data_IF_398202879664
#
_entry.id   IF_398202879664
#
_cell.length_a   1.000
_cell.length_b   1.000
_cell.length_c   1.000
_cell.angle_alpha   90.00
_cell.angle_beta   90.00
_cell.angle_gamma   90.00
#
_symmetry.space_group_name_H-M   'P 1'
#
loop_
_entity.id
_entity.type
_entity.pdbx_description
1 polymer ?
#
# COMPACT_ATOMS: atom_id res chain seq x y z
N UNK A 1 -48.96 16.64 -40.12
CA UNK A 1 -49.10 16.80 -41.80
C UNK A 1 -47.81 17.44 -41.91
N UNK A 2 -47.15 17.00 -42.97
CA UNK A 2 -45.49 17.16 -43.74
C UNK A 2 -44.86 18.00 -42.83
N UNK A 3 -43.34 17.23 -43.22
CA UNK A 3 -42.21 18.14 -43.30
C UNK A 3 -41.34 18.53 -44.51
N UNK A 4 -40.57 19.50 -44.96
CA UNK A 4 -40.09 19.81 -45.93
C UNK A 4 -39.06 19.95 -45.62
N UNK A 5 -37.81 18.50 -46.32
CA UNK A 5 -36.31 18.26 -46.91
C UNK A 5 -35.34 19.58 -46.55
N UNK A 6 -34.14 19.14 -46.40
CA UNK A 6 -33.41 19.43 -47.82
C UNK A 6 -32.35 17.89 -47.37
N UNK A 7 -31.67 17.19 -47.87
CA UNK A 7 -30.31 16.04 -48.00
C UNK A 7 -29.04 16.70 -47.85
N UNK A 8 -28.05 15.87 -47.08
CA UNK A 8 -27.12 15.25 -48.40
C UNK A 8 -26.60 14.59 -47.96
N UNK A 9 -25.84 13.65 -49.24
CA UNK A 9 -25.52 11.79 -48.81
C UNK A 9 -23.80 11.74 -48.64
N UNK A 10 -23.73 10.90 -48.04
CA UNK A 10 -22.18 9.69 -48.33
C UNK A 10 -22.29 8.66 -47.46
N UNK A 11 -23.07 6.97 -47.74
CA UNK A 11 -22.33 6.08 -48.48
C UNK A 11 -21.01 5.85 -47.11
N UNK A 12 -20.82 5.42 -46.87
CA UNK A 12 -20.04 4.13 -45.84
C UNK A 12 -20.88 2.86 -46.02
N UNK A 13 -20.05 1.99 -46.88
CA UNK A 13 -20.39 0.46 -47.54
C UNK A 13 -20.12 -0.38 -46.64
N UNK A 14 -20.22 -1.20 -45.74
CA UNK A 14 -19.79 -2.09 -44.76
C UNK A 14 -19.02 -3.53 -45.50
N UNK A 15 -18.22 -4.33 -44.86
CA UNK A 15 -17.95 -5.66 -45.03
C UNK A 15 -16.33 -5.95 -44.31
N UNK A 16 -15.85 -6.33 -43.13
CA UNK A 16 -17.16 -6.85 -42.80
C UNK A 16 -16.58 -8.54 -42.46
N UNK A 17 -15.91 -8.89 -41.61
CA UNK A 17 -15.39 -10.15 -41.07
C UNK A 17 -14.46 -11.22 -41.68
N UNK A 18 -13.24 -11.19 -41.20
CA UNK A 18 -12.61 -12.03 -39.50
C UNK A 18 -11.96 -13.50 -40.19
N UNK A 19 -11.29 -14.04 -39.25
CA UNK A 19 -10.91 -15.27 -39.22
C UNK A 19 -10.47 -16.31 -40.34
N UNK A 20 -9.38 -17.11 -39.82
CA UNK A 20 -8.97 -17.77 -38.51
C UNK A 20 -7.59 -18.61 -39.01
N UNK A 21 -6.97 -18.60 -37.72
CA UNK A 21 -6.27 -19.78 -37.33
C UNK A 21 -5.78 -21.31 -38.04
N UNK A 22 -4.46 -21.29 -37.87
CA UNK A 22 -4.16 -23.00 -38.01
C UNK A 22 -3.01 -23.03 -38.46
N UNK A 23 -1.52 -23.64 -38.38
CA UNK A 23 -1.23 -24.75 -37.69
C UNK A 23 -1.50 -26.02 -38.56
N UNK A 24 -0.51 -26.58 -38.89
CA UNK A 24 -0.44 -28.21 -39.92
C UNK A 24 -0.50 -28.71 -40.81
N UNK A 25 1.32 -29.28 -41.54
CA UNK A 25 1.92 -29.82 -42.46
C UNK A 25 -0.31 -31.22 -42.35
N UNK A 26 -0.06 -31.47 -43.96
CA UNK A 26 0.39 -32.48 -44.36
C UNK A 26 0.56 -32.64 -45.38
N UNK A 27 1.66 -33.14 -46.34
CA UNK A 27 1.35 -34.53 -47.44
C UNK A 27 1.00 -33.89 -49.00
N UNK A 28 1.96 -34.96 -49.40
CA UNK A 28 1.34 -35.67 -50.62
C UNK A 28 0.14 -34.88 -51.79
N UNK A 29 0.84 -34.35 -52.37
CA UNK A 29 -0.16 -34.16 -53.79
C UNK A 29 0.10 -35.31 -54.64
N UNK A 30 0.27 -36.37 -54.55
CA UNK A 30 0.36 -37.31 -55.75
C UNK A 30 -0.49 -36.47 -56.84
N UNK A 31 0.02 -36.87 -58.08
CA UNK A 31 -0.57 -36.30 -59.55
C UNK A 31 -1.84 -36.28 -60.38
N UNK A 32 -2.48 -35.33 -60.54
CA UNK A 32 -3.38 -35.24 -61.67
C UNK A 32 -3.44 -36.68 -62.54
N UNK A 33 -4.73 -36.47 -62.47
CA UNK A 33 -5.49 -37.50 -63.33
C UNK A 33 -5.07 -37.02 -64.95
N UNK A 34 -4.41 -38.81 -65.51
CA UNK A 34 -4.32 -38.80 -66.94
C UNK A 34 -3.92 -38.01 -68.25
N UNK A 35 -3.38 -37.81 -68.58
CA UNK A 35 -2.81 -38.28 -69.84
C UNK A 35 -0.84 -37.75 -70.33
N UNK A 36 -0.24 -38.27 -70.49
CA UNK A 36 1.10 -38.61 -71.69
C UNK A 36 2.04 -37.92 -71.34
N UNK A 37 3.44 -38.06 -71.10
CA UNK A 37 4.71 -37.82 -71.35
C UNK A 37 5.30 -36.35 -72.80
N UNK A 38 6.66 -36.31 -72.46
CA UNK A 38 7.86 -36.20 -71.85
C UNK A 38 8.82 -34.58 -71.62
N UNK A 39 9.24 -34.40 -70.60
CA UNK A 39 10.66 -33.81 -69.99
C UNK A 39 11.77 -32.39 -70.69
N UNK A 40 12.17 -32.23 -69.59
CA UNK A 40 13.34 -31.46 -69.40
C UNK A 40 13.55 -30.21 -70.12
N UNK A 41 14.71 -28.42 -69.32
CA UNK A 41 15.45 -28.40 -68.36
C UNK A 41 15.97 -26.92 -68.86
N UNK A 42 16.07 -25.66 -67.70
CA UNK A 42 17.26 -25.42 -67.09
C UNK A 42 18.00 -24.08 -67.92
N UNK A 43 18.25 -22.65 -67.33
CA UNK A 43 19.41 -22.17 -67.15
C UNK A 43 19.63 -20.71 -68.16
N UNK A 44 18.96 -19.81 -67.46
CA UNK A 44 19.09 -18.23 -67.61
C UNK A 44 20.00 -17.68 -66.66
N UNK A 45 20.85 -17.33 -66.57
CA UNK A 45 21.74 -16.90 -65.58
C UNK A 45 22.62 -15.80 -65.96
N UNK A 46 22.56 -14.90 -65.12
CA UNK A 46 23.44 -13.51 -65.56
C UNK A 46 22.88 -12.34 -66.69
N UNK A 47 22.05 -11.62 -65.40
CA UNK A 47 21.56 -10.27 -65.67
C UNK A 47 20.53 -9.80 -64.46
N UNK A 48 21.02 -9.42 -63.34
CA UNK A 48 20.28 -9.11 -62.09
C UNK A 48 21.60 -8.15 -61.31
N UNK A 49 22.33 -7.71 -61.61
CA UNK A 49 23.60 -7.14 -60.84
C UNK A 49 23.70 -5.41 -60.27
N UNK A 50 22.28 -4.72 -60.78
CA UNK A 50 22.16 -3.28 -60.69
C UNK A 50 21.18 -2.53 -59.98
N UNK A 51 20.66 -3.16 -58.87
CA UNK A 51 18.98 -3.11 -58.89
C UNK A 51 18.80 -3.16 -56.87
N UNK A 52 19.52 -4.35 -56.25
CA UNK A 52 19.44 -4.73 -55.39
C UNK A 52 20.35 -4.13 -54.26
N UNK A 53 21.41 -3.10 -54.55
CA UNK A 53 22.59 -2.89 -53.46
C UNK A 53 21.63 -1.24 -52.83
N UNK A 54 20.58 -0.38 -53.11
CA UNK A 54 20.22 0.63 -53.10
C UNK A 54 18.96 0.45 -51.98
N UNK A 55 18.17 -0.47 -51.99
CA UNK A 55 17.17 -0.56 -51.30
C UNK A 55 17.55 -1.54 -49.80
N UNK A 56 18.85 -2.22 -49.90
CA UNK A 56 19.33 -2.58 -48.74
C UNK A 56 20.05 -1.24 -48.14
N UNK A 57 20.63 -0.23 -48.44
CA UNK A 57 21.21 0.70 -47.90
C UNK A 57 20.21 1.82 -46.51
N UNK A 58 19.16 2.33 -47.66
CA UNK A 58 17.75 2.75 -47.17
C UNK A 58 17.19 2.37 -46.00
N UNK A 59 17.00 0.98 -46.12
CA UNK A 59 16.64 0.57 -45.05
C UNK A 59 17.37 -0.02 -43.70
N UNK A 60 18.90 0.06 -44.23
CA UNK A 60 19.50 0.65 -42.82
C UNK A 60 20.08 1.10 -42.22
N UNK A 61 19.85 2.02 -43.21
CA UNK A 61 19.78 3.57 -42.56
C UNK A 61 19.00 4.12 -41.65
N UNK A 62 17.63 3.74 -41.87
CA UNK A 62 16.13 3.94 -40.92
C UNK A 62 16.32 2.77 -40.01
N UNK A 63 16.92 1.37 -39.79
CA UNK A 63 16.73 0.66 -38.56
C UNK A 63 17.94 1.73 -37.70
N UNK A 64 19.14 1.95 -38.16
CA UNK A 64 19.63 2.75 -37.43
C UNK A 64 19.30 4.45 -36.42
N UNK A 65 18.97 4.45 -37.36
CA UNK A 65 17.94 6.08 -37.00
C UNK A 65 17.09 5.72 -35.75
N UNK A 66 16.27 4.63 -36.11
CA UNK A 66 15.07 4.09 -35.18
C UNK A 66 16.01 3.68 -33.81
N UNK A 67 17.01 3.30 -33.94
CA UNK A 67 17.87 2.40 -33.01
C UNK A 67 18.38 3.42 -31.98
N UNK A 68 18.98 4.67 -32.52
CA UNK A 68 19.60 6.09 -32.22
C UNK A 68 18.71 6.94 -31.33
N UNK A 69 17.27 6.58 -31.83
CA UNK A 69 16.35 7.22 -31.47
C UNK A 69 15.59 6.59 -30.40
N UNK A 70 16.22 5.42 -29.78
CA UNK A 70 15.40 4.02 -28.96
C UNK A 70 16.65 4.06 -27.67
N UNK A 71 17.87 4.52 -28.00
CA UNK A 71 18.70 5.14 -27.22
C UNK A 71 18.68 6.23 -26.74
N UNK A 72 18.19 7.24 -27.06
CA UNK A 72 18.06 8.41 -26.96
C UNK A 72 17.05 8.54 -25.60
N UNK A 73 15.87 7.53 -26.02
CA UNK A 73 14.64 7.80 -25.12
C UNK A 73 14.70 6.74 -23.90
N UNK A 74 15.82 5.37 -24.04
CA UNK A 74 16.24 4.76 -22.87
C UNK A 74 17.08 6.05 -22.06
N UNK A 75 17.91 6.86 -22.77
CA UNK A 75 18.91 8.01 -21.98
C UNK A 75 18.20 9.01 -21.24
N UNK A 76 17.49 9.15 -21.69
CA UNK A 76 16.41 9.99 -21.01
C UNK A 76 15.66 9.72 -19.96
N UNK A 77 15.53 8.39 -19.89
CA UNK A 77 14.96 7.46 -18.95
C UNK A 77 15.65 6.92 -17.90
N UNK A 78 16.70 6.62 -18.00
CA UNK A 78 18.26 6.71 -17.43
C UNK A 78 18.54 7.86 -16.19
N UNK A 79 18.62 8.84 -17.23
CA UNK A 79 18.87 10.11 -16.52
C UNK A 79 18.07 10.80 -15.36
N UNK A 80 15.86 10.23 -15.25
CA UNK A 80 15.36 10.62 -14.90
C UNK A 80 15.61 9.71 -13.44
N UNK A 81 16.22 8.53 -13.39
CA UNK A 81 16.40 7.50 -12.21
C UNK A 81 18.09 8.23 -11.61
N UNK A 82 18.78 8.60 -12.56
CA UNK A 82 20.15 9.12 -11.65
C UNK A 82 20.03 9.96 -10.70
N UNK A 83 19.03 10.83 -10.68
CA UNK A 83 18.62 11.64 -9.64
C UNK A 83 17.85 11.34 -7.95
N UNK A 84 17.18 10.50 -8.37
CA UNK A 84 16.70 9.79 -7.23
C UNK A 84 17.65 9.28 -5.80
N UNK A 85 19.02 8.95 -6.37
CA UNK A 85 20.35 8.64 -5.12
C UNK A 85 20.77 9.47 -4.57
N UNK A 86 20.14 10.39 -3.76
CA UNK A 86 20.58 10.84 -2.74
C UNK A 86 20.42 10.36 -1.30
N UNK A 87 21.42 10.03 -0.68
CA UNK A 87 21.15 9.44 0.39
C UNK A 87 20.82 10.39 1.95
N UNK A 88 19.51 10.29 1.32
CA UNK A 88 17.96 11.30 2.35
C UNK A 88 18.19 11.03 3.46
N UNK A 89 19.03 11.57 4.48
CA UNK A 89 18.61 12.08 5.76
C UNK A 89 16.94 12.47 5.89
N UNK A 90 15.98 11.47 6.53
CA UNK A 90 14.35 12.29 6.63
C UNK A 90 14.39 13.29 6.77
N UNK A 91 13.39 14.00 5.53
CA UNK A 91 13.59 15.42 5.75
C UNK A 91 12.60 16.09 7.16
N UNK A 92 13.53 16.48 7.76
CA UNK A 92 12.97 17.25 9.04
C UNK A 92 12.43 18.80 9.03
N UNK A 93 10.84 18.67 9.46
CA UNK A 93 10.31 19.99 9.48
C UNK A 93 10.97 21.00 10.38
N UNK A 94 11.24 22.21 10.07
CA UNK A 94 11.72 23.35 11.09
C UNK A 94 10.80 24.70 11.11
N UNK A 95 9.41 24.04 10.78
CA UNK A 95 8.23 25.08 11.04
C UNK A 95 7.63 24.83 12.34
N UNK A 96 6.81 26.06 12.97
CA UNK A 96 6.58 26.25 14.03
C UNK A 96 5.27 25.30 14.38
N UNK A 97 5.28 24.38 15.33
CA UNK A 97 3.89 23.43 15.54
C UNK A 97 2.49 24.45 15.26
N UNK A 98 1.86 24.06 14.73
CA UNK A 98 0.05 24.57 14.28
C UNK A 98 -0.46 23.65 15.12
N UNK A 99 -1.16 24.82 15.89
CA UNK A 99 -2.40 23.75 16.34
C UNK A 99 -3.48 23.72 15.67
N UNK A 100 -4.47 22.30 15.94
CA UNK A 100 -5.10 21.94 15.10
C UNK A 100 -6.77 22.77 15.03
N UNK A 101 -6.99 23.80 15.55
CA UNK A 101 -7.97 24.84 15.49
C UNK A 101 -7.68 26.05 14.51
N UNK A 102 -6.12 26.22 14.37
CA UNK A 102 -5.75 27.23 13.25
C UNK A 102 -5.33 26.74 12.03
N UNK A 103 -5.80 25.36 11.38
CA UNK A 103 -5.73 24.84 10.50
C UNK A 103 -7.17 25.21 9.62
N UNK A 104 -6.95 25.61 8.48
CA UNK A 104 -7.72 26.18 7.62
C UNK A 104 -8.12 25.12 6.30
N UNK A 105 -9.27 24.79 6.04
CA UNK A 105 -9.01 23.72 4.94
C UNK A 105 -9.54 24.98 3.99
N UNK A 106 -8.71 25.10 2.84
CA UNK A 106 -8.36 25.70 1.54
C UNK A 106 -8.30 24.96 0.52
N UNK A 107 -7.30 24.19 0.65
CA UNK A 107 -7.49 22.87 -0.65
C UNK A 107 -7.42 21.51 0.16
N UNK A 108 -7.55 20.62 -0.66
CA UNK A 108 -6.91 19.15 -0.39
C UNK A 108 -6.09 18.74 0.30
N UNK A 109 -4.93 19.36 0.11
CA UNK A 109 -4.03 19.40 0.75
C UNK A 109 -3.38 20.71 1.33
N UNK A 110 -3.21 20.39 2.86
CA UNK A 110 -2.64 21.38 3.63
C UNK A 110 -1.26 21.07 4.24
N UNK A 111 -0.41 22.06 3.94
CA UNK A 111 0.81 21.32 4.35
C UNK A 111 1.59 22.91 5.12
N UNK A 112 1.39 22.55 6.53
CA UNK A 112 1.92 23.58 7.08
C UNK A 112 3.65 23.22 7.49
N UNK A 113 4.37 21.91 7.68
CA UNK A 113 5.39 21.72 7.41
C UNK A 113 6.29 22.04 6.50
N UNK A 114 5.99 22.32 5.32
CA UNK A 114 6.67 23.11 4.47
C UNK A 114 7.24 22.21 3.32
N UNK A 115 7.19 20.60 3.62
CA UNK A 115 7.92 19.51 3.38
C UNK A 115 8.23 19.19 1.25
N UNK A 116 6.51 19.16 1.36
CA UNK A 116 6.35 19.29 -0.09
C UNK A 116 6.70 20.33 -1.11
N UNK A 117 7.07 20.03 -2.39
CA UNK A 117 7.40 20.73 -3.28
C UNK A 117 6.51 21.17 -3.99
N UNK A 118 6.23 22.21 -4.40
CA UNK A 118 5.05 22.86 -5.21
C UNK A 118 4.28 21.79 -6.56
N UNK A 119 4.79 20.79 -7.29
CA UNK A 119 4.74 19.82 -8.05
C UNK A 119 4.37 18.32 -7.53
N UNK A 120 4.88 18.27 -5.80
CA UNK A 120 4.42 17.08 -5.40
C UNK A 120 2.98 17.37 -4.93
N UNK A 121 2.86 18.62 -4.00
CA UNK A 121 1.35 19.08 -3.86
C UNK A 121 0.41 19.26 -4.56
N UNK A 122 0.76 19.66 -6.21
CA UNK A 122 -0.56 19.62 -7.21
C UNK A 122 -0.44 18.11 -7.51
N UNK A 123 0.10 17.43 -6.98
CA UNK A 123 0.31 16.29 -7.72
C UNK A 123 -1.24 15.18 -6.49
N UNK A 124 -0.28 15.63 -5.48
CA UNK A 124 -1.48 14.98 -4.23
C UNK A 124 -2.85 15.38 -4.40
N UNK A 125 -3.19 17.51 -4.62
CA UNK A 125 -4.19 17.60 -4.76
C UNK A 125 -5.14 17.12 -6.05
N UNK A 126 -4.41 16.70 -7.26
CA UNK A 126 -5.11 16.40 -8.62
C UNK A 126 -5.84 14.87 -8.19
N UNK A 127 -4.73 14.00 -7.42
CA UNK A 127 -5.58 12.75 -6.89
C UNK A 127 -6.63 12.47 -5.96
N UNK A 128 -6.69 14.07 -5.07
CA UNK A 128 -7.94 13.70 -3.99
C UNK A 128 -9.14 14.67 -4.85
N UNK A 129 -8.59 15.40 -5.70
CA UNK A 129 -9.93 15.80 -6.47
C UNK A 129 -10.69 14.99 -7.05
N UNK A 130 -10.26 13.97 -8.11
CA UNK A 130 -10.46 13.17 -8.60
C UNK A 130 -11.27 12.15 -8.06
N UNK A 131 -10.77 11.77 -6.77
CA UNK A 131 -11.88 10.85 -5.80
C UNK A 131 -13.42 11.94 -5.53
N UNK A 132 -12.80 13.04 -5.53
CA UNK A 132 -14.27 13.95 -5.12
C UNK A 132 -15.26 13.94 -5.77
N UNK A 133 -14.06 14.24 -7.36
CA UNK A 133 -15.03 14.73 -9.01
C UNK A 133 -16.10 13.05 -9.16
N UNK A 134 -15.54 12.27 -9.09
CA UNK A 134 -15.82 10.75 -9.12
C UNK A 134 -17.14 10.13 -8.07
N UNK A 135 -17.20 11.13 -7.17
CA UNK A 135 -18.52 11.04 -6.17
C UNK A 135 -18.05 10.45 -5.76
N UNK A 136 -16.77 9.61 -5.09
CA UNK A 136 -16.51 8.33 -3.77
C UNK A 136 -16.90 8.77 -2.74
N UNK A 137 -15.51 9.73 -2.66
CA UNK A 137 -15.56 10.40 -1.21
C UNK A 137 -14.84 11.78 -1.39
N UNK A 138 -14.69 12.75 0.07
CA UNK A 138 -14.39 14.38 0.43
C UNK A 138 -13.05 13.52 0.82
N UNK A 139 -11.94 13.40 0.57
CA UNK A 139 -10.34 13.07 1.17
C UNK A 139 -9.67 14.43 1.09
N UNK A 140 -9.04 14.76 2.70
CA UNK A 140 -8.10 15.83 2.18
C UNK A 140 -6.86 15.09 3.59
N UNK A 141 -5.51 15.84 3.25
CA UNK A 141 -4.55 15.37 3.58
C UNK A 141 -4.24 16.88 4.04
N UNK A 142 -3.68 16.34 5.75
CA UNK A 142 -2.94 17.42 6.34
C UNK A 142 -1.29 16.89 6.96
N UNK A 143 -0.58 18.10 6.72
CA UNK A 143 0.86 17.30 6.94
C UNK A 143 1.40 18.68 8.07
N UNK A 144 1.74 18.29 9.33
CA UNK A 144 2.17 19.60 10.03
C UNK A 144 3.61 19.14 11.10
N UNK A 145 4.53 20.01 11.43
CA UNK A 145 5.57 19.79 11.77
C UNK A 145 5.50 18.75 12.96
N UNK A 146 4.79 18.83 14.18
CA UNK A 146 4.70 18.22 15.34
C UNK A 146 3.34 18.08 15.64
N UNK A 147 2.84 17.58 16.74
CA UNK A 147 1.70 17.52 17.36
C UNK A 147 1.76 18.39 18.93
N UNK A 148 2.81 18.87 19.40
CA UNK A 148 3.20 19.48 20.56
C UNK A 148 3.07 18.80 21.44
N UNK A 149 3.11 17.41 21.73
CA UNK A 149 2.63 16.32 22.31
C UNK A 149 1.32 15.77 22.56
N UNK A 150 0.29 16.31 21.82
CA UNK A 150 -0.95 15.84 21.59
C UNK A 150 -0.91 14.21 20.89
N UNK A 151 -1.76 13.41 21.10
CA UNK A 151 -2.25 12.09 20.07
C UNK A 151 -2.21 12.75 18.84
N UNK A 152 -1.46 11.74 17.89
CA UNK A 152 -2.26 12.15 16.38
C UNK A 152 -3.53 11.69 16.44
N UNK A 153 -4.08 11.05 16.93
CA UNK A 153 -5.46 10.57 16.83
C UNK A 153 -6.41 11.70 17.04
N UNK A 154 -6.51 12.53 18.50
CA UNK A 154 -6.72 12.95 19.49
C UNK A 154 -7.17 14.58 18.16
N UNK A 155 -5.44 14.79 17.73
CA UNK A 155 -5.31 15.48 16.78
C UNK A 155 -5.87 16.02 15.27
N UNK A 156 -6.15 14.45 14.94
CA UNK A 156 -6.85 14.22 13.33
C UNK A 156 -8.30 14.56 13.73
N UNK A 157 -8.55 14.13 14.75
CA UNK A 157 -10.24 13.86 15.04
C UNK A 157 -10.75 15.45 15.48
N UNK A 158 -10.27 16.17 15.90
CA UNK A 158 -10.18 17.73 16.22
C UNK A 158 -10.05 18.26 14.79
N UNK A 159 -9.45 18.07 13.95
CA UNK A 159 -9.06 18.75 12.80
C UNK A 159 -10.69 17.92 11.68
N UNK A 160 -10.96 17.02 12.24
CA UNK A 160 -11.56 16.26 11.18
C UNK A 160 -13.30 16.84 11.44
N UNK A 161 -13.15 16.96 12.87
CA UNK A 161 -14.40 17.70 13.35
C UNK A 161 -14.80 18.86 12.83
N UNK A 162 -13.79 19.78 12.97
CA UNK A 162 -14.01 21.16 12.60
C UNK A 162 -14.01 21.26 10.97
N UNK A 163 -13.41 20.23 10.09
CA UNK A 163 -13.51 20.83 8.70
C UNK A 163 -14.66 19.88 8.03
N UNK A 164 -15.40 18.97 8.99
CA UNK A 164 -16.59 18.75 8.76
C UNK A 164 -16.40 17.61 6.96
N UNK A 165 -15.33 17.42 6.71
CA UNK A 165 -15.43 16.68 5.27
C UNK A 165 -16.77 15.53 5.26
N UNK A 166 -16.93 15.68 4.48
CA UNK A 166 -18.16 14.39 3.62
C UNK A 166 -19.17 15.30 3.46
N UNK A 167 -20.41 14.88 3.03
CA UNK A 167 -21.43 15.37 2.82
C UNK A 167 -22.55 15.10 4.23
N UNK A 168 -23.64 15.86 4.77
CA UNK A 168 -24.00 15.63 5.55
C UNK A 168 -24.10 14.28 5.68
N UNK A 169 -25.19 13.83 4.87
CA UNK A 169 -26.43 11.99 4.82
C UNK A 169 -25.84 11.58 4.35
N UNK A 170 -24.29 11.57 3.75
CA UNK A 170 -23.45 10.29 3.26
C UNK A 170 -22.04 9.59 4.39
N UNK A 171 -21.66 10.77 5.04
CA UNK A 171 -20.30 11.02 6.04
C UNK A 171 -19.30 10.31 5.14
N UNK A 172 -19.35 10.66 4.07
CA UNK A 172 -18.33 10.05 2.85
C UNK A 172 -16.71 11.00 3.42
N UNK A 173 -16.64 11.35 4.52
CA UNK A 173 -15.12 11.92 4.92
C UNK A 173 -14.20 11.32 5.14
N UNK A 174 -12.68 11.57 4.71
CA UNK A 174 -11.72 10.81 4.77
C UNK A 174 -10.68 11.72 5.17
N UNK A 175 -9.76 12.03 6.41
CA UNK A 175 -8.65 12.66 6.23
C UNK A 175 -7.07 12.25 6.88
N UNK A 176 -6.38 12.61 6.40
CA UNK A 176 -5.23 11.83 6.74
C UNK A 176 -3.78 12.45 7.20
N UNK A 177 -3.88 12.51 8.76
CA UNK A 177 -3.29 13.18 9.62
C UNK A 177 -1.51 12.95 9.70
N UNK A 178 -0.68 13.86 9.40
CA UNK A 178 0.69 13.47 9.27
C UNK A 178 1.53 14.21 9.96
N UNK A 179 2.44 13.98 11.18
CA UNK A 179 3.18 14.63 11.62
C UNK A 179 4.52 14.38 12.18
N UNK A 180 5.08 14.98 10.99
CA UNK A 180 6.33 14.60 9.91
C UNK A 180 7.87 14.50 11.69
N UNK A 181 7.83 15.46 12.40
CA UNK A 181 8.50 15.08 13.47
C UNK A 181 8.34 14.94 14.43
N UNK A 182 7.31 13.88 14.26
CA UNK A 182 6.76 13.45 15.69
C UNK A 182 6.52 11.82 15.02
N UNK A 183 6.98 11.85 13.99
CA UNK A 183 6.76 10.15 12.91
C UNK A 183 5.91 9.62 13.17
N UNK A 184 4.61 10.24 13.37
CA UNK A 184 2.88 9.65 13.42
C UNK A 184 2.02 9.52 12.61
N UNK A 185 1.46 9.17 12.05
CA UNK A 185 0.28 9.50 10.95
C UNK A 185 -1.10 8.95 11.39
N UNK A 186 -2.07 9.35 11.38
CA UNK A 186 -3.40 8.63 11.46
C UNK A 186 -4.51 8.73 10.25
N UNK A 187 -5.24 8.51 9.74
CA UNK A 187 -6.28 8.55 9.05
C UNK A 187 -7.75 8.13 9.52
N UNK A 188 -8.49 9.11 9.72
CA UNK A 188 -9.98 9.62 10.13
C UNK A 188 -10.60 9.11 9.22
N UNK A 189 -11.75 7.99 9.29
CA UNK A 189 -13.12 7.71 8.22
C UNK A 189 -14.36 8.35 9.06
N UNK A 190 -14.83 9.04 7.62
CA UNK A 190 -16.39 9.29 8.22
C UNK A 190 -17.42 7.63 8.39
N UNK A 191 -18.23 7.47 8.83
CA UNK A 191 -19.11 6.78 8.91
C UNK A 191 -19.75 5.96 7.75
N UNK A 192 -19.64 7.05 6.50
CA UNK A 192 -19.88 6.53 5.22
C UNK A 192 -19.13 5.65 4.25
N UNK A 193 -17.64 5.39 4.88
CA UNK A 193 -16.81 4.88 4.01
C UNK A 193 -16.26 3.62 4.67
N UNK A 194 -16.47 3.49 6.17
CA UNK A 194 -16.08 2.37 6.73
C UNK A 194 -16.26 1.03 6.70
N UNK A 195 -17.27 0.78 5.84
CA UNK A 195 -17.58 -0.53 4.98
C UNK A 195 -16.73 -0.66 3.62
N UNK A 196 -15.89 0.21 3.52
CA UNK A 196 -15.57 -0.08 2.51
C UNK A 196 -13.45 -0.11 2.86
N UNK A 197 -13.69 0.81 3.84
CA UNK A 197 -12.32 1.33 4.56
C UNK A 197 -12.27 0.86 6.00
N UNK A 198 -12.22 -0.75 6.53
CA UNK A 198 -12.36 -0.44 8.19
C UNK A 198 -11.16 -0.55 8.49
N UNK A 199 -10.81 -0.44 9.50
CA UNK A 199 -9.45 0.34 10.17
C UNK A 199 -8.53 -0.45 9.92
N UNK A 200 -8.68 -2.40 9.73
CA UNK A 200 -8.11 -3.07 9.63
C UNK A 200 -6.86 -3.04 8.12
N UNK A 201 -7.87 -2.69 7.24
CA UNK A 201 -7.16 -2.26 5.97
C UNK A 201 -6.60 -0.56 5.86
N UNK A 202 -7.46 -0.18 6.39
CA UNK A 202 -6.20 1.27 6.74
C UNK A 202 -4.96 0.98 7.24
N UNK A 203 -4.77 0.09 8.40
CA UNK A 203 -4.02 -0.14 9.39
C UNK A 203 -2.79 -0.47 8.25
N UNK A 204 -3.63 -1.28 7.28
CA UNK A 204 -2.49 -2.38 6.14
C UNK A 204 -1.68 -1.24 5.28
N UNK A 205 -2.77 -0.89 4.95
CA UNK A 205 -2.12 0.87 3.90
C UNK A 205 -1.32 1.30 4.47
N UNK A 206 -1.47 1.41 5.77
CA UNK A 206 -0.45 2.50 6.30
C UNK A 206 0.83 2.16 6.54
N UNK A 207 1.18 0.61 6.58
CA UNK A 207 2.19 -0.26 7.10
C UNK A 207 2.94 -0.75 5.79
N UNK A 208 1.90 -1.30 5.02
CA UNK A 208 2.61 -1.60 3.32
C UNK A 208 2.64 -0.61 2.50
N UNK A 209 2.00 0.37 2.59
CA UNK A 209 2.11 1.41 1.49
C UNK A 209 2.83 2.80 1.92
N UNK A 210 2.47 3.13 3.06
CA UNK A 210 3.06 4.53 3.26
C UNK A 210 4.04 4.65 3.54
N UNK A 211 4.15 3.62 5.31
CA UNK A 211 5.31 3.19 5.86
C UNK A 211 6.51 3.21 5.36
N UNK A 212 6.88 1.95 4.42
CA UNK A 212 8.33 2.21 3.53
C UNK A 212 8.92 3.67 3.21
N UNK A 213 8.24 3.89 2.73
CA UNK A 213 8.51 5.99 1.73
C UNK A 213 8.79 6.65 3.22
N UNK A 214 7.53 6.23 3.92
CA UNK A 214 7.90 7.52 5.34
C UNK A 214 9.19 7.18 5.66
N UNK A 215 9.98 6.15 5.70
CA UNK A 215 11.56 5.72 6.47
C UNK A 215 12.68 6.16 5.72
N UNK A 216 12.46 6.48 4.43
CA UNK A 216 13.39 7.00 3.59
C UNK A 216 13.30 8.46 3.22
N UNK A 217 12.10 9.41 3.91
CA UNK A 217 11.61 10.59 3.59
C UNK A 217 11.28 10.93 2.93
N UNK A 218 10.40 9.77 1.85
CA UNK A 218 9.78 10.31 0.68
C UNK A 218 8.51 10.68 0.82
N UNK A 219 7.61 11.47 1.70
CA UNK A 219 6.59 11.39 2.11
C UNK A 219 5.50 11.87 1.16
N UNK A 220 6.11 12.61 0.02
CA UNK A 220 4.94 12.80 -1.06
C UNK A 220 4.67 11.17 -1.58
N UNK A 221 6.03 10.65 -1.93
CA UNK A 221 5.64 9.40 -2.62
C UNK A 221 4.37 8.77 -1.48
N UNK A 222 4.61 8.12 0.03
CA UNK A 222 3.99 7.04 0.92
C UNK A 222 2.47 8.17 0.60
N UNK A 223 2.35 9.28 0.52
CA UNK A 223 1.04 9.97 0.60
C UNK A 223 0.44 9.66 -0.72
N UNK A 224 0.92 9.95 -1.56
CA UNK A 224 0.32 9.37 -2.88
C UNK A 224 0.14 7.91 -2.90
N UNK A 225 1.04 6.82 -2.44
CA UNK A 225 0.38 5.69 -2.54
C UNK A 225 -0.49 4.96 -1.44
N UNK A 226 -0.58 6.07 -0.57
CA UNK A 226 -1.99 5.41 0.60
C UNK A 226 -2.95 5.94 -0.34
N UNK A 227 -3.15 7.26 -0.76
CA UNK A 227 -3.94 8.08 -1.74
C UNK A 227 -4.88 6.65 -3.19
N UNK A 228 -3.89 6.12 -3.59
CA UNK A 228 -4.05 5.45 -4.74
C UNK A 228 -4.88 4.37 -4.24
N UNK A 229 -4.70 3.33 -2.77
CA UNK A 229 -5.15 2.14 -2.13
C UNK A 229 -6.13 2.57 -2.10
N UNK A 230 -5.70 3.68 -0.80
CA UNK A 230 -7.65 4.11 -0.66
C UNK A 230 -8.65 4.24 -1.88
N UNK A 231 -8.58 4.77 -3.21
CA UNK A 231 -9.00 5.06 -4.55
C UNK A 231 -9.69 4.08 -4.89
N UNK A 232 -8.50 2.89 -5.33
CA UNK A 232 -8.58 1.61 -5.62
C UNK A 232 -10.02 0.67 -4.48
N UNK A 233 -9.78 1.39 -3.30
CA UNK A 233 -10.59 0.63 -2.31
C UNK A 233 -12.10 1.20 -2.32
N UNK A 234 -12.28 2.56 -2.70
CA UNK A 234 -13.50 2.87 -2.65
C UNK A 234 -14.43 2.60 -4.02
N UNK A 235 -13.93 2.04 -5.15
CA UNK A 235 -14.43 1.64 -6.11
C UNK A 235 -14.45 0.38 -5.95
N UNK A 236 -14.11 -0.50 -5.35
CA UNK A 236 -14.68 -1.48 -5.30
C UNK A 236 -15.45 -2.39 -4.54
N UNK A 237 -15.84 -3.70 -4.63
CA UNK A 237 -17.57 -3.83 -4.79
C UNK A 237 -17.21 -4.22 -3.09
N UNK A 238 -17.96 -3.56 -1.96
CA UNK A 238 -17.86 -3.78 -0.23
C UNK A 238 -17.77 -5.63 0.16
N UNK A 239 -18.77 -6.02 -0.68
CA UNK A 239 -18.68 -7.67 -0.13
C UNK A 239 -17.22 -8.68 -0.72
N UNK A 240 -17.10 -8.30 -1.59
CA UNK A 240 -15.91 -8.34 -2.40
C UNK A 240 -14.78 -8.30 -1.30
N UNK A 241 -14.83 -7.06 -1.27
CA UNK A 241 -13.46 -6.41 -0.18
C UNK A 241 -13.67 -6.88 1.52
N UNK A 242 -14.87 -7.12 2.01
CA UNK A 242 -15.19 -8.05 3.05
C UNK A 242 -14.35 -9.17 3.03
N UNK A 243 -14.68 -10.08 2.28
CA UNK A 243 -14.10 -11.65 2.33
C UNK A 243 -12.75 -11.70 2.07
N UNK A 244 -11.94 -10.60 1.01
CA UNK A 244 -10.53 -10.86 1.22
C UNK A 244 -9.88 -10.05 2.28
N UNK A 245 -10.37 -8.89 3.24
CA UNK A 245 -9.66 -8.83 4.26
C UNK A 245 -9.93 -9.86 5.54
N UNK A 246 -11.22 -10.32 4.92
CA UNK A 246 -11.37 -11.91 6.61
C UNK A 246 -10.69 -12.90 6.13
N UNK A 247 -9.88 -12.90 4.77
CA UNK A 247 -8.90 -14.15 4.42
C UNK A 247 -7.94 -13.94 4.72
N UNK A 248 -7.59 -12.48 4.75
CA UNK A 248 -5.79 -11.67 5.07
C UNK A 248 -6.01 -12.15 6.65
N UNK A 249 -6.95 -11.42 7.66
CA UNK A 249 -6.95 -11.72 9.03
C UNK A 249 -6.24 -13.07 9.73
N UNK A 250 -7.06 -14.20 8.70
CA UNK A 250 -6.62 -15.45 9.07
C UNK A 250 -5.22 -16.07 8.89
N UNK A 251 -4.06 -15.21 7.81
CA UNK A 251 -2.87 -15.16 7.48
C UNK A 251 -1.73 -13.87 8.48
N UNK A 252 -2.38 -13.20 8.69
CA UNK A 252 -1.38 -12.25 9.90
C UNK A 252 -1.58 -12.14 11.28
N UNK A 253 -2.53 -13.71 11.70
CA UNK A 253 -2.37 -13.92 13.14
C UNK A 253 -1.57 -15.38 12.96
N UNK A 254 -0.34 -15.51 12.81
CA UNK A 254 0.21 -16.35 13.65
C UNK A 254 0.66 -16.07 15.09
N UNK A 255 0.01 -16.19 15.39
CA UNK A 255 0.28 -16.88 17.09
C UNK A 255 1.43 -16.59 17.66
N UNK A 256 2.19 -15.47 18.35
CA UNK A 256 3.13 -15.37 18.57
C UNK A 256 3.78 -16.34 19.98
N UNK A 257 5.08 -16.75 19.19
CA UNK A 257 5.42 -17.97 20.03
C UNK A 257 6.34 -17.70 21.74
N UNK A 258 6.19 -16.10 21.37
CA UNK A 258 6.91 -15.26 22.84
C UNK A 258 5.81 -15.20 24.21
N UNK A 259 4.79 -15.54 24.08
CA UNK A 259 4.49 -15.53 25.52
C UNK A 259 4.13 -16.98 26.31
N UNK A 260 4.29 -17.71 24.91
CA UNK A 260 4.36 -19.33 25.80
C UNK A 260 5.58 -19.61 25.99
N UNK A 261 6.15 -18.88 25.19
CA UNK A 261 7.34 -19.02 25.58
C UNK A 261 8.39 -18.82 27.00
N UNK A 262 7.59 -17.63 26.95
CA UNK A 262 8.00 -16.59 28.80
C UNK A 262 7.29 -17.64 30.00
N UNK A 263 6.05 -18.11 29.74
CA UNK A 263 5.42 -18.86 30.12
C UNK A 263 5.93 -20.21 30.77
N UNK A 264 6.54 -21.24 29.89
CA UNK A 264 7.82 -22.27 29.75
C UNK A 264 9.00 -22.36 30.52
N UNK A 265 9.29 -21.14 30.25
CA UNK A 265 10.89 -20.53 30.58
C UNK A 265 10.67 -20.53 32.55
N UNK A 266 9.31 -19.74 32.69
CA UNK A 266 9.19 -19.62 34.30
C UNK A 266 8.97 -21.13 35.05
N UNK A 267 7.97 -21.29 34.50
CA UNK A 267 7.72 -23.11 34.72
C UNK A 267 8.65 -24.21 34.51
N UNK A 268 9.72 -24.22 33.91
CA UNK A 268 11.09 -24.80 33.66
C UNK A 268 11.93 -24.86 34.79
N UNK A 269 11.81 -23.45 35.01
CA UNK A 269 13.03 -23.45 36.29
C UNK A 269 12.41 -23.95 37.94
N UNK A 270 10.78 -23.21 37.84
CA UNK A 270 10.33 -24.36 39.19
C UNK A 270 10.57 -26.04 38.86
N UNK A 271 10.21 -26.17 37.97
CA UNK A 271 10.04 -27.70 37.51
C UNK A 271 11.60 -28.13 37.32
N UNK A 272 12.61 -27.78 36.87
CA UNK A 272 14.20 -27.64 36.98
C UNK A 272 14.21 -28.17 38.43
N UNK A 273 13.75 -27.26 39.38
CA UNK A 273 14.36 -26.97 40.99
C UNK A 273 13.59 -28.39 41.42
N UNK A 274 12.37 -28.98 41.11
CA UNK A 274 11.91 -30.04 41.90
C UNK A 274 12.20 -31.59 41.09
N UNK A 275 12.13 -31.58 39.79
CA UNK A 275 12.75 -33.08 39.00
C UNK A 275 14.09 -33.06 38.53
N UNK A 276 14.86 -31.89 38.91
CA UNK A 276 16.29 -31.99 38.46
C UNK A 276 16.29 -31.30 37.20
N UNK A 277 17.87 -30.60 36.78
CA UNK A 277 17.81 -29.95 35.94
C UNK A 277 17.78 -30.14 34.19
N UNK A 278 17.62 -31.42 34.09
CA UNK A 278 17.86 -32.25 33.08
C UNK A 278 16.46 -32.42 32.75
N UNK A 279 15.67 -33.29 33.48
CA UNK A 279 14.66 -33.99 33.51
C UNK A 279 13.59 -32.89 33.53
N UNK A 280 13.30 -32.18 34.46
CA UNK A 280 12.87 -30.68 34.38
C UNK A 280 12.53 -29.98 32.81
N UNK A 281 13.84 -29.56 32.65
CA UNK A 281 13.63 -29.06 31.21
C UNK A 281 13.52 -29.85 30.06
N UNK A 282 13.18 -30.76 30.24
CA UNK A 282 13.07 -32.09 29.36
C UNK A 282 11.24 -32.24 29.29
N UNK A 283 10.97 -32.25 29.95
CA UNK A 283 9.27 -32.27 30.64
C UNK A 283 9.06 -30.48 30.11
N UNK A 284 9.39 -29.89 30.65
CA UNK A 284 8.90 -28.18 29.90
C UNK A 284 9.21 -27.97 28.70
N UNK A 285 10.20 -28.47 27.75
CA UNK A 285 10.21 -28.51 26.28
C UNK A 285 9.51 -29.28 25.38
N UNK A 286 9.08 -30.29 26.35
CA UNK A 286 8.28 -31.16 25.71
C UNK A 286 6.57 -30.75 25.55
N UNK A 287 6.16 -30.31 27.00
CA UNK A 287 4.72 -29.81 27.27
C UNK A 287 5.00 -28.08 26.16
N UNK A 288 5.78 -26.99 26.45
CA UNK A 288 6.01 -26.28 25.66
C UNK A 288 5.47 -26.24 24.16
N UNK A 289 6.17 -27.57 23.20
CA UNK A 289 6.10 -27.96 22.06
C UNK A 289 4.48 -28.00 21.64
N UNK A 290 4.05 -29.22 22.43
CA UNK A 290 2.54 -29.48 22.08
C UNK A 290 1.84 -28.35 22.27
N UNK A 291 1.71 -27.63 23.46
CA UNK A 291 0.87 -26.68 23.86
C UNK A 291 0.73 -24.89 22.94
N UNK A 292 2.57 -24.89 22.26
CA UNK A 292 2.40 -24.34 21.24
C UNK A 292 1.67 -24.21 19.94
N UNK A 293 1.93 -25.54 19.67
CA UNK A 293 1.27 -26.38 18.20
C UNK A 293 0.16 -26.66 18.41
N UNK A 294 -0.70 -26.89 19.62
CA UNK A 294 -1.90 -26.69 19.83
C UNK A 294 -2.88 -25.66 19.68
N UNK A 295 -2.02 -24.23 19.84
CA UNK A 295 -2.64 -22.97 19.82
C UNK A 295 -2.12 -22.54 18.85
N UNK A 296 -1.75 -22.73 17.53
CA UNK A 296 -1.69 -22.22 15.94
C UNK A 296 -0.35 -22.30 15.86
N UNK A 297 0.67 -22.03 16.78
CA UNK A 297 2.05 -22.19 16.24
C UNK A 297 2.86 -23.12 15.15
N UNK A 298 2.77 -23.02 14.42
CA UNK A 298 3.99 -23.43 13.52
C UNK A 298 4.70 -24.64 14.01
N UNK A 299 4.61 -25.95 13.60
CA UNK A 299 5.58 -27.20 14.21
C UNK A 299 7.02 -27.20 14.21
N UNK A 300 7.63 -25.97 13.14
CA UNK A 300 9.01 -25.92 12.89
C UNK A 300 9.69 -24.93 13.79
N UNK A 301 8.29 -23.34 14.08
CA UNK A 301 9.26 -22.57 15.25
C UNK A 301 8.74 -23.21 16.76
N UNK A 302 7.51 -23.66 16.90
CA UNK A 302 7.79 -24.72 18.23
C UNK A 302 9.08 -25.74 18.79
N UNK A 303 9.06 -26.39 17.56
CA UNK A 303 10.21 -26.60 17.78
C UNK A 303 11.66 -26.04 18.05
N UNK A 304 11.75 -25.19 17.13
CA UNK A 304 13.08 -24.42 17.46
C UNK A 304 13.14 -23.43 18.75
N UNK A 305 12.05 -22.69 18.90
CA UNK A 305 11.48 -22.51 20.28
C UNK A 305 12.09 -22.98 21.48
N UNK A 306 11.15 -24.49 21.40
CA UNK A 306 12.02 -25.78 22.34
C UNK A 306 13.35 -25.94 22.49
N UNK A 307 13.47 -26.09 21.51
CA UNK A 307 15.02 -26.63 21.79
C UNK A 307 16.01 -24.83 22.35
N UNK A 308 15.31 -24.32 22.06
CA UNK A 308 16.42 -22.83 22.80
C UNK A 308 15.87 -22.97 23.95
N UNK A 309 14.90 -22.96 24.72
CA UNK A 309 14.13 -23.11 26.00
C UNK A 309 14.99 -24.17 26.95
N UNK A 310 15.02 -25.40 26.11
CA UNK A 310 15.94 -26.66 26.74
C UNK A 310 17.28 -26.07 27.02
N UNK A 311 17.97 -25.20 26.19
CA UNK A 311 19.30 -24.93 26.14
C UNK A 311 19.64 -24.04 27.80
N UNK A 312 18.57 -22.88 27.42
CA UNK A 312 18.97 -21.82 28.06
C UNK A 312 18.49 -22.67 30.07
N UNK A 313 17.33 -23.40 29.95
CA UNK A 313 17.10 -23.95 31.25
C UNK A 313 18.06 -24.95 31.90
N UNK A 314 19.14 -25.72 30.91
CA UNK A 314 19.93 -26.67 31.05
C UNK A 314 21.32 -25.76 31.38
N UNK A 315 21.29 -24.55 30.67
CA UNK A 315 22.54 -23.46 31.07
C UNK A 315 22.54 -22.95 32.19
N UNK A 316 20.82 -23.14 33.36
CA UNK A 316 20.93 -22.23 34.07
C UNK A 316 21.25 -20.78 34.55
N UNK A 317 20.71 -20.58 33.12
CA UNK A 317 21.27 -18.65 33.05
C UNK A 317 20.73 -17.52 33.89
N UNK A 318 19.34 -18.59 34.18
CA UNK A 318 18.13 -18.13 35.52
C UNK A 318 17.99 -18.78 36.81
N UNK A 319 18.69 -19.85 36.90
CA UNK A 319 18.31 -20.20 38.19
C UNK A 319 19.11 -19.92 39.39
N UNK A 320 18.25 -18.78 39.56
CA UNK A 320 18.63 -17.78 41.32
C UNK A 320 19.22 -18.67 41.94
N UNK A 321 20.56 -18.74 42.82
CA UNK A 321 21.24 -19.10 43.62
C UNK A 321 20.78 -17.95 44.54
N UNK A 322 20.36 -18.33 45.60
CA UNK A 322 19.77 -17.57 46.39
C UNK A 322 21.18 -17.44 47.66
N UNK A 323 21.02 -15.94 47.79
CA UNK A 323 21.71 -15.32 48.68
C UNK A 323 21.46 -13.24 48.65
N UNK A 324 20.99 -13.00 49.51
CA UNK A 324 20.87 -11.82 49.73
C UNK A 324 19.77 -10.70 49.16
N UNK A 325 18.56 -10.59 50.00
CA UNK A 325 18.17 -9.11 50.45
C UNK A 325 17.56 -8.14 49.63
N UNK A 326 16.39 -7.86 50.38
CA UNK A 326 15.66 -6.33 49.44
C UNK A 326 14.41 -6.54 48.91
N UNK A 327 13.20 -6.58 49.99
CA UNK A 327 11.90 -6.61 49.44
C UNK A 327 11.95 -4.65 48.53
N UNK A 328 11.22 -5.03 47.79
CA UNK A 328 10.38 -3.46 47.34
C UNK A 328 8.82 -3.58 46.89
N UNK A 329 8.01 -2.65 47.45
CA UNK A 329 6.49 -3.57 47.41
C UNK A 329 5.85 -3.28 46.08
N UNK A 330 5.05 -4.18 45.86
CA UNK A 330 3.93 -3.69 44.67
C UNK A 330 3.05 -2.38 45.03
N UNK A 331 2.98 -1.19 44.30
CA UNK A 331 2.46 0.04 44.82
C UNK A 331 1.94 -0.11 43.35
N UNK A 332 0.00 0.03 43.55
CA UNK A 332 -0.35 -0.04 42.72
C UNK A 332 -1.02 1.78 42.53
N UNK A 333 -1.79 2.03 41.77
CA UNK A 333 -2.62 3.44 41.28
C UNK A 333 -2.67 4.22 40.02
N UNK A 334 -3.57 3.84 39.03
CA UNK A 334 -4.55 4.71 39.94
C UNK A 334 -4.79 5.93 38.93
N UNK A 335 -5.16 6.31 37.21
CA UNK A 335 -5.58 7.30 37.11
C UNK A 335 -6.55 7.18 35.91
N UNK A 336 -7.98 7.77 36.43
CA UNK A 336 -8.60 8.73 36.70
C UNK A 336 -8.48 9.61 35.66
N UNK A 337 -10.05 9.43 34.99
CA UNK A 337 -10.93 10.34 33.86
C UNK A 337 -10.70 12.18 33.82
N UNK A 338 -10.57 12.04 32.76
CA UNK A 338 -11.48 13.54 32.67
C UNK A 338 -11.84 13.49 31.28
N UNK A 339 -13.00 14.20 31.38
CA UNK A 339 -13.77 14.64 29.74
C UNK A 339 -14.36 15.64 29.66
N UNK A 340 -14.84 16.05 28.96
CA UNK A 340 -15.35 16.88 28.39
C UNK A 340 -15.23 18.58 27.92
N UNK A 341 -16.29 19.11 27.01
CA UNK A 341 -15.78 20.82 26.61
C UNK A 341 -15.68 21.08 24.91
N UNK A 342 -16.61 21.05 25.08
CA UNK A 342 -16.88 22.25 23.21
C UNK A 342 -16.71 23.36 23.22
N UNK A 343 -16.80 23.56 22.18
CA UNK A 343 -16.68 25.12 20.97
C UNK A 343 -16.17 24.65 19.70
N UNK A 344 -16.82 25.43 18.57
CA UNK A 344 -17.50 27.17 18.53
C UNK A 344 -16.90 27.96 17.30
N UNK A 345 -18.08 27.37 16.15
CA UNK A 345 -17.90 28.04 14.74
C UNK A 345 -16.85 29.04 14.36
N UNK A 346 -16.66 29.24 13.32
CA UNK A 346 -15.95 29.98 12.29
C UNK A 346 -16.31 30.08 10.80
N UNK A 347 -17.04 30.99 10.43
CA UNK A 347 -17.56 30.96 9.09
C UNK A 347 -16.41 31.85 8.49
N UNK A 348 -16.26 31.51 6.75
CA UNK A 348 -15.61 32.51 6.06
C UNK A 348 -14.92 31.73 4.81
N UNK A 349 -15.15 32.04 3.91
CA UNK A 349 -14.93 32.27 2.53
C UNK A 349 -14.11 30.77 1.88
N UNK A 350 -15.09 31.03 0.56
CA UNK A 350 -15.04 30.25 -0.16
C UNK A 350 -13.73 29.61 -0.97
N UNK A 351 -13.69 28.10 -0.82
CA UNK A 351 -12.74 27.05 -1.18
C UNK A 351 -12.97 25.71 -1.10
N UNK A 352 -11.96 24.39 -1.54
CA UNK A 352 -12.80 23.34 -1.34
C UNK A 352 -12.72 22.96 0.10
N UNK A 353 -14.12 22.98 0.51
CA UNK A 353 -14.84 23.33 1.91
C UNK A 353 -15.65 21.81 2.51
N UNK A 354 -15.96 21.16 3.50
CA UNK A 354 -16.50 19.98 4.33
C UNK A 354 -18.30 20.39 4.08
N UNK A 355 -18.94 18.84 3.12
CA UNK A 355 -20.06 19.22 3.12
C UNK A 355 -20.69 19.14 4.80
N UNK A 356 -20.14 18.88 5.41
CA UNK A 356 -21.18 18.38 6.96
C UNK A 356 -21.25 17.15 7.17
N UNK A 357 -20.07 16.73 7.15
CA UNK A 357 -19.90 14.97 7.14
C UNK A 357 -19.24 14.68 8.63
N UNK A 358 -20.26 14.10 9.29
CA UNK A 358 -19.75 13.51 11.10
C UNK A 358 -18.43 12.51 10.98
N UNK A 359 -17.89 12.80 12.26
CA UNK A 359 -16.70 10.96 12.39
C UNK A 359 -16.55 10.66 13.65
N UNK A 360 -16.77 9.40 13.39
CA UNK A 360 -17.24 8.22 14.22
C UNK A 360 -16.02 7.84 15.26
N UNK A 361 -14.83 8.52 15.04
CA UNK A 361 -13.67 8.13 15.56
C UNK A 361 -13.28 6.84 15.39
N UNK A 362 -13.76 6.04 14.26
CA UNK A 362 -12.94 5.12 13.35
C UNK A 362 -11.89 5.90 12.60
N UNK A 363 -10.56 5.05 12.26
CA UNK A 363 -9.70 5.06 11.22
C UNK A 363 -8.20 4.23 11.51
N UNK A 364 -7.14 4.18 11.38
CA UNK A 364 -5.95 4.09 11.54
C UNK A 364 -4.87 4.78 12.12
N UNK A 365 -3.86 4.27 12.89
CA UNK A 365 -2.56 4.85 12.84
C UNK A 365 -1.64 4.04 13.10
N UNK A 366 -0.47 5.22 12.71
CA UNK A 366 1.34 4.60 12.71
C UNK A 366 2.25 5.31 13.12
N UNK A 367 2.95 4.70 13.02
CA UNK A 367 4.63 5.55 13.06
C UNK A 367 5.67 4.99 12.33
N UNK A 368 6.73 5.65 11.99
CA UNK A 368 8.02 5.23 11.20
C UNK A 368 9.17 5.61 11.73
#
# INVERSE_FOLDING_TARGET
MTPITTRYRSLFATLGMSVVLGVGVPAFANNTATATAPNAQNTAIATADAQSEGQAVENLIVLNELNKAKNQAQQSQNQAQANSQTTATPRQSTAPAVAHDKLILNNPVVDEAHILTASEKAHLETQLRRIYDDGLAQMAVVIVPTTDGMDIFDYAINVANRWQLGQKDTDEGILMAVAINDRKLHIVTGYGVEGVLPDASLNRIIREDITPSFKTGAYAQGISAGIARIDERLRADPETLARADAQQISADEEISVVPFFIFAMFFGTVLSGALGRFLGASVSTGGFVLLATLFGVGLLTAIGAGILLWILLILGVFSNGGRRGGGTYVGGGGFGGSGGGFGGGGFGSGGFGGGGGGFGGGGAGGSW
#
